data_IF_710683516616
#
_entry.id   IF_710683516616
#
_cell.length_a   1.000
_cell.length_b   1.000
_cell.length_c   1.000
_cell.angle_alpha   90.00
_cell.angle_beta   90.00
_cell.angle_gamma   90.00
#
_symmetry.space_group_name_H-M   'P 1'
#
loop_
_entity.id
_entity.type
_entity.pdbx_description
1 polymer ?
#
# COMPACT_ATOMS: atom_id res chain seq x y z
N UNK A 1 21.31 3.55 21.15
CA UNK A 1 21.66 3.02 19.85
C UNK A 1 20.93 2.66 18.90
N UNK A 2 20.04 3.69 17.92
CA UNK A 2 19.58 2.90 17.19
C UNK A 2 20.01 2.38 15.87
N UNK A 3 19.95 0.69 15.98
CA UNK A 3 20.68 0.39 14.67
C UNK A 3 19.80 0.98 13.30
N UNK A 4 20.28 1.37 12.56
CA UNK A 4 19.58 1.76 11.31
C UNK A 4 20.00 0.52 10.66
N UNK A 5 18.81 0.29 10.13
CA UNK A 5 18.72 -0.80 9.06
C UNK A 5 18.98 -0.49 7.83
N UNK A 6 19.60 -1.08 6.88
CA UNK A 6 19.76 -0.54 6.07
C UNK A 6 18.44 -0.28 5.03
N UNK A 7 18.36 0.73 4.18
CA UNK A 7 16.74 1.14 3.52
C UNK A 7 17.15 0.79 2.33
N UNK A 8 15.70 0.73 1.64
CA UNK A 8 15.59 0.93 0.30
C UNK A 8 14.25 1.42 -0.24
N UNK A 9 14.53 1.86 -1.83
CA UNK A 9 13.24 2.92 -2.18
C UNK A 9 12.18 1.99 -2.80
N UNK A 10 11.13 2.50 -2.63
CA UNK A 10 10.11 1.57 -3.67
C UNK A 10 9.50 3.26 -4.47
N UNK A 11 9.66 3.06 -5.90
CA UNK A 11 9.42 4.42 -6.15
C UNK A 11 7.56 3.89 -6.78
N UNK A 12 6.71 4.40 -6.89
CA UNK A 12 5.26 4.19 -6.93
C UNK A 12 4.98 6.03 -8.22
N UNK A 13 4.22 5.32 -9.07
CA UNK A 13 4.01 6.35 -10.39
C UNK A 13 2.22 7.13 -9.90
N UNK A 14 1.75 8.01 -9.39
CA UNK A 14 0.61 8.54 -9.51
C UNK A 14 0.07 8.66 -11.08
N UNK A 15 -1.30 8.62 -11.11
CA UNK A 15 -2.34 8.62 -12.40
C UNK A 15 -1.95 10.49 -12.69
N UNK A 16 -1.90 11.37 -11.48
CA UNK A 16 -2.15 12.44 -11.57
C UNK A 16 -1.80 13.78 -9.92
N UNK A 17 -1.53 14.47 -9.97
CA UNK A 17 -1.17 15.13 -8.46
C UNK A 17 -2.86 15.28 -7.71
N UNK A 18 -3.33 15.53 -8.28
CA UNK A 18 -5.18 15.99 -7.55
C UNK A 18 -4.84 14.19 -6.65
N UNK A 19 -4.92 13.53 -6.47
CA UNK A 19 -5.04 12.37 -5.69
C UNK A 19 -4.09 12.11 -5.14
N UNK A 20 -3.24 13.08 -4.57
CA UNK A 20 -2.31 13.00 -3.59
C UNK A 20 -2.09 14.35 -2.49
N UNK A 21 -2.40 13.86 -1.34
CA UNK A 21 -2.25 14.53 -0.29
C UNK A 21 -1.46 14.30 0.90
N UNK A 22 -0.90 15.51 1.43
CA UNK A 22 -0.38 15.57 2.77
C UNK A 22 -1.07 15.92 3.84
N UNK A 23 -1.67 14.70 4.87
CA UNK A 23 -2.11 15.42 6.19
C UNK A 23 -1.47 15.83 6.99
N UNK A 24 -1.46 16.67 7.95
CA UNK A 24 -0.70 17.06 9.41
C UNK A 24 -1.81 15.98 10.43
N UNK A 25 -0.81 15.34 11.06
CA UNK A 25 -1.21 14.77 12.46
C UNK A 25 -1.66 16.44 13.61
N UNK A 26 -2.94 16.34 13.59
CA UNK A 26 -3.72 17.42 14.97
C UNK A 26 -2.74 17.24 16.31
N UNK A 27 -2.32 16.15 16.85
CA UNK A 27 -1.13 16.40 17.70
C UNK A 27 -0.06 16.39 17.90
N UNK A 28 0.88 15.67 17.17
CA UNK A 28 1.73 14.87 16.57
C UNK A 28 2.62 15.38 15.32
N UNK A 29 3.62 16.91 15.40
CA UNK A 29 3.93 16.95 14.67
C UNK A 29 5.18 15.81 13.89
N UNK A 30 5.40 15.21 14.52
CA UNK A 30 6.40 14.07 14.20
C UNK A 30 5.96 13.22 13.60
N UNK A 31 4.73 12.89 13.50
CA UNK A 31 4.10 11.77 12.64
C UNK A 31 3.28 12.50 11.15
N UNK A 32 4.25 11.77 9.81
CA UNK A 32 4.17 12.46 8.70
C UNK A 32 3.16 11.56 7.94
N UNK A 33 1.92 11.76 7.57
CA UNK A 33 0.59 11.21 6.90
C UNK A 33 0.48 11.64 5.33
N UNK A 34 0.16 10.98 4.38
CA UNK A 34 -0.01 10.90 3.10
C UNK A 34 -0.79 10.27 2.87
N UNK A 35 -1.77 10.50 1.91
CA UNK A 35 -3.13 9.77 0.97
C UNK A 35 -2.68 9.65 -0.30
N UNK A 36 -2.82 8.79 -0.36
CA UNK A 36 -2.10 8.65 -2.24
C UNK A 36 -3.61 7.84 -3.08
N UNK A 37 -3.96 8.21 -4.07
CA UNK A 37 -4.81 6.79 -5.04
C UNK A 37 -3.70 6.52 -5.88
N UNK A 38 -3.62 5.17 -5.77
CA UNK A 38 -2.22 4.22 -6.64
C UNK A 38 -3.18 3.06 -7.94
N UNK A 39 -3.12 3.30 -8.83
CA UNK A 39 -3.50 2.40 -9.82
C UNK A 39 -2.86 1.06 -9.53
N UNK A 40 -3.91 -0.22 -9.45
CA UNK A 40 -3.25 -1.42 -8.70
C UNK A 40 -1.95 -1.94 -9.63
N UNK A 41 -1.45 -1.57 -10.86
CA UNK A 41 -0.36 -1.70 -11.00
C UNK A 41 0.98 -1.04 -10.21
N UNK A 42 0.84 0.20 -9.54
CA UNK A 42 1.92 0.49 -8.43
C UNK A 42 1.62 0.32 -7.25
N UNK A 43 0.38 0.18 -6.85
CA UNK A 43 0.19 -0.20 -5.33
C UNK A 43 0.63 -1.83 -5.02
N UNK A 44 1.03 -2.64 -6.34
CA UNK A 44 1.08 -4.37 -6.16
C UNK A 44 2.93 -3.98 -5.70
N UNK A 45 3.60 -2.97 -6.27
CA UNK A 45 5.01 -3.06 -6.07
C UNK A 45 5.15 -2.45 -4.33
N UNK A 46 3.96 -2.33 -3.65
CA UNK A 46 4.05 -2.33 -2.05
C UNK A 46 4.38 -3.92 -1.54
N UNK A 47 5.76 -3.74 -0.46
CA UNK A 47 5.82 -4.63 0.51
C UNK A 47 4.95 -4.79 1.75
N UNK A 48 4.46 -6.54 1.67
CA UNK A 48 3.54 -6.69 3.21
C UNK A 48 4.39 -6.29 3.97
N UNK A 49 5.77 -6.19 4.15
CA UNK A 49 6.51 -6.01 5.81
C UNK A 49 6.26 -6.92 6.26
N UNK A 50 6.38 -6.12 7.90
CA UNK A 50 5.96 -7.15 9.29
C UNK A 50 5.38 -6.21 9.99
N UNK A 51 4.57 -5.06 9.41
CA UNK A 51 4.26 -4.48 10.50
C UNK A 51 2.27 -5.20 10.68
N UNK A 52 1.83 -5.91 9.31
CA UNK A 52 0.34 -6.74 10.14
C UNK A 52 0.60 -7.61 10.42
N UNK A 53 -0.40 -7.95 11.78
CA UNK A 53 -0.21 -9.16 12.88
C UNK A 53 -1.44 -10.16 12.19
N UNK A 54 -2.08 -9.82 10.83
CA UNK A 54 -2.76 -10.95 10.39
C UNK A 54 -2.79 -11.05 9.64
N UNK A 55 -2.73 -12.44 8.84
CA UNK A 55 -2.55 -12.52 7.23
C UNK A 55 -4.24 -13.01 6.76
N UNK A 56 -4.30 -11.95 5.42
CA UNK A 56 -5.58 -12.28 4.72
C UNK A 56 -6.36 -13.62 4.71
N UNK A 57 -7.06 -13.46 4.04
CA UNK A 57 -8.09 -15.13 4.01
C UNK A 57 -9.23 -15.08 2.83
N UNK A 58 -8.98 -15.72 2.16
CA UNK A 58 -9.46 -15.52 0.82
C UNK A 58 -11.03 -16.08 1.03
N UNK A 59 -11.78 -16.96 2.27
CA UNK A 59 -12.76 -17.77 2.86
C UNK A 59 -13.84 -16.63 3.31
N UNK A 60 -12.97 -15.31 3.71
CA UNK A 60 -13.62 -14.02 4.27
C UNK A 60 -14.48 -13.52 3.12
N UNK A 61 -16.08 -12.70 3.32
CA UNK A 61 -16.75 -12.36 3.00
C UNK A 61 -15.95 -10.75 1.89
N UNK A 62 -15.40 -10.27 2.71
CA UNK A 62 -14.49 -8.94 2.10
C UNK A 62 -13.68 -8.87 1.04
N UNK A 63 -13.05 -10.25 0.95
CA UNK A 63 -11.88 -10.60 0.11
C UNK A 63 -12.87 -11.02 -0.98
N UNK A 64 -14.11 -12.12 -1.42
CA UNK A 64 -14.86 -12.44 -2.24
C UNK A 64 -15.38 -11.28 -3.08
N UNK A 65 -15.66 -10.04 -2.27
CA UNK A 65 -16.91 -9.00 -2.57
C UNK A 65 -16.07 -8.04 -3.29
N UNK A 66 -14.53 -8.04 -3.11
CA UNK A 66 -13.65 -6.74 -3.69
C UNK A 66 -13.12 -7.81 -4.73
N UNK A 67 -12.85 -9.30 -5.12
CA UNK A 67 -12.69 -10.08 -6.26
C UNK A 67 -13.76 -9.94 -7.25
N UNK A 68 -15.00 -9.90 -6.65
CA UNK A 68 -16.17 -9.75 -7.54
C UNK A 68 -16.30 -8.20 -8.12
N UNK A 69 -16.28 -7.18 -7.40
CA UNK A 69 -15.97 -5.79 -7.98
C UNK A 69 -14.59 -5.41 -8.59
N UNK A 70 -13.77 -5.80 -8.76
CA UNK A 70 -12.70 -5.78 -10.08
C UNK A 70 -12.76 -6.64 -11.13
N UNK A 71 -14.00 -7.89 -10.91
CA UNK A 71 -14.16 -8.09 -12.67
C UNK A 71 -15.32 -7.59 -12.85
N UNK A 72 -16.24 -7.10 -12.02
CA UNK A 72 -17.48 -6.77 -12.79
C UNK A 72 -17.90 -5.05 -12.57
N UNK A 73 -17.35 -4.17 -11.65
CA UNK A 73 -17.30 -3.21 -11.65
C UNK A 73 -15.90 -2.70 -11.37
N UNK A 74 -14.98 -2.32 -11.88
CA UNK A 74 -13.14 -2.05 -11.38
C UNK A 74 -13.41 -0.74 -10.62
N UNK A 75 -13.88 0.45 -12.02
CA UNK A 75 -13.77 1.65 -11.59
C UNK A 75 -14.20 2.36 -10.23
N UNK A 76 -15.42 1.31 -9.78
CA UNK A 76 -15.98 1.40 -8.88
C UNK A 76 -15.19 0.79 -7.25
N UNK A 77 -13.95 -0.13 -7.41
CA UNK A 77 -13.14 -0.63 -6.47
C UNK A 77 -12.65 0.34 -4.98
N UNK A 78 -12.29 1.70 -5.71
CA UNK A 78 -12.05 2.55 -4.90
C UNK A 78 -13.24 3.21 -3.70
N UNK A 79 -14.59 2.92 -3.71
CA UNK A 79 -15.66 3.78 -3.08
C UNK A 79 -16.12 2.35 -2.05
N UNK A 80 -15.77 1.09 -2.88
CA UNK A 80 -16.32 0.00 -1.68
C UNK A 80 -14.75 -0.60 -0.68
N UNK A 81 -14.35 -0.50 -1.11
CA UNK A 81 -12.55 -0.67 -0.59
C UNK A 81 -12.16 0.62 0.72
N UNK A 82 -11.98 0.01 1.80
CA UNK A 82 -11.02 1.04 3.00
C UNK A 82 -9.98 1.48 2.37
N UNK A 83 -8.84 0.70 1.45
CA UNK A 83 -7.75 1.17 0.80
C UNK A 83 -6.54 0.37 2.06
N UNK A 84 -5.42 0.61 1.87
CA UNK A 84 -4.25 0.11 2.72
C UNK A 84 -4.02 1.35 4.21
N UNK A 85 -3.73 1.01 4.87
CA UNK A 85 -2.57 1.63 5.61
C UNK A 85 -1.29 1.03 5.55
N UNK A 86 0.16 1.70 5.13
CA UNK A 86 1.44 1.31 5.09
C UNK A 86 2.15 2.29 5.56
N UNK A 87 2.92 1.64 6.72
CA UNK A 87 4.40 2.13 7.24
C UNK A 87 5.43 1.75 6.73
N UNK A 88 5.91 3.21 7.01
CA UNK A 88 7.44 3.34 6.16
C UNK A 88 7.99 4.35 6.54
N UNK A 89 9.58 4.33 6.41
CA UNK A 89 10.75 5.28 7.74
C UNK A 89 10.20 6.41 6.63
N UNK A 90 9.97 6.86 5.66
CA UNK A 90 9.94 8.23 5.00
C UNK A 90 9.16 7.95 3.65
N UNK A 91 8.96 9.25 2.90
CA UNK A 91 8.24 9.38 2.20
C UNK A 91 8.33 10.45 1.25
N UNK A 92 8.88 10.79 -0.19
CA UNK A 92 8.78 12.24 -0.96
C UNK A 92 8.34 12.00 -2.00
N UNK A 93 7.40 13.11 -2.08
CA UNK A 93 6.90 13.38 -3.06
C UNK A 93 6.75 14.70 -4.36
N UNK A 94 7.84 13.91 -5.82
CA UNK A 94 8.01 15.11 -6.95
C UNK A 94 6.71 15.23 -7.76
N UNK A 95 6.18 16.21 -7.36
CA UNK A 95 5.12 16.70 -8.44
C UNK A 95 5.29 16.85 -9.64
N UNK A 96 6.38 16.99 -10.37
CA UNK A 96 6.71 17.56 -11.47
C UNK A 96 6.54 16.14 -11.95
N UNK A 97 7.30 15.06 -11.48
CA UNK A 97 7.50 13.99 -12.13
C UNK A 97 6.53 12.61 -11.70
N UNK A 98 4.82 13.07 -11.04
CA UNK A 98 4.21 12.52 -10.25
C UNK A 98 4.74 10.92 -9.61
N UNK A 99 5.72 11.33 -9.19
CA UNK A 99 6.69 10.16 -8.54
C UNK A 99 6.94 9.91 -6.91
N UNK A 100 6.39 9.39 -6.10
CA UNK A 100 5.94 9.05 -4.90
C UNK A 100 7.38 8.23 -4.48
N UNK A 101 8.37 8.41 -3.54
CA UNK A 101 9.76 7.78 -3.06
C UNK A 101 9.14 6.99 -1.85
N UNK A 102 9.39 5.95 -1.48
CA UNK A 102 8.50 5.59 -0.41
C UNK A 102 9.48 4.68 0.00
N UNK A 103 10.26 5.46 0.84
CA UNK A 103 11.62 4.47 2.05
C UNK A 103 11.38 3.47 2.95
N UNK A 104 11.43 1.96 2.93
CA UNK A 104 11.15 1.14 3.90
C UNK A 104 12.07 0.66 4.13
N UNK A 105 12.44 -0.05 5.39
CA UNK A 105 14.26 -1.50 5.73
C UNK A 105 14.15 -2.16 5.17
N UNK A 106 15.10 -2.44 4.03
CA UNK A 106 15.77 -3.35 3.64
C UNK A 106 15.93 -4.53 4.43
N UNK A 107 15.02 -5.43 4.87
CA UNK A 107 15.22 -6.31 6.16
C UNK A 107 14.69 -7.58 5.12
N UNK A 108 15.38 -8.68 4.62
CA UNK A 108 15.45 -9.95 4.42
C UNK A 108 13.88 -10.77 4.98
N UNK A 109 12.88 -11.18 3.78
CA UNK A 109 11.70 -11.80 4.25
C UNK A 109 12.04 -12.89 5.09
N UNK A 110 13.29 -13.95 5.09
CA UNK A 110 13.88 -14.93 6.03
C UNK A 110 14.38 -14.10 7.49
N UNK A 111 14.06 -13.14 7.56
CA UNK A 111 14.82 -12.44 8.99
C UNK A 111 13.45 -11.35 9.81
N UNK A 112 12.46 -11.28 8.65
CA UNK A 112 11.06 -10.67 9.01
C UNK A 112 10.37 -11.21 10.34
N UNK A 113 10.78 -12.80 10.31
CA UNK A 113 9.89 -13.38 11.32
C UNK A 113 10.35 -13.27 12.86
N UNK A 114 12.17 -12.95 12.93
CA UNK A 114 13.08 -12.96 13.97
C UNK A 114 12.76 -11.51 14.44
N UNK A 115 12.11 -11.02 14.42
CA UNK A 115 12.22 -9.50 14.65
C UNK A 115 11.61 -9.13 16.08
N UNK A 116 12.39 -8.63 17.17
CA UNK A 116 11.82 -8.74 18.55
C UNK A 116 11.03 -7.64 18.40
N UNK A 117 9.75 -7.37 19.47
CA UNK A 117 9.44 -6.32 20.27
C UNK A 117 10.16 -5.19 20.42
N UNK A 118 10.07 -3.66 19.70
CA UNK A 118 10.91 -2.96 19.45
C UNK A 118 11.64 -2.70 18.42
N UNK A 119 11.88 -3.59 17.01
CA UNK A 119 12.06 -3.24 16.03
C UNK A 119 11.11 -2.47 15.01
N UNK A 120 11.80 -2.20 13.73
CA UNK A 120 11.02 -1.17 13.18
C UNK A 120 9.87 -2.31 12.24
N UNK A 121 8.19 -2.00 12.48
CA UNK A 121 7.15 -1.77 11.74
C UNK A 121 7.40 -1.45 10.49
N UNK A 122 6.99 -1.87 9.83
CA UNK A 122 6.89 -1.58 7.95
C UNK A 122 5.77 -2.29 7.44
N UNK A 123 5.43 -1.46 5.77
CA UNK A 123 4.49 -3.00 5.45
C UNK A 123 3.27 -2.41 5.26
N UNK A 124 2.42 -3.36 5.23
CA UNK A 124 1.03 -3.30 5.33
C UNK A 124 0.74 -3.51 6.56
N UNK A 125 -0.06 -2.36 6.94
CA UNK A 125 -0.11 -2.17 8.57
C UNK A 125 -1.79 -2.75 8.52
N UNK A 126 -2.39 -2.02 7.67
CA UNK A 126 -4.12 -2.62 7.27
C UNK A 126 -4.34 -2.84 5.71
N UNK A 127 -5.81 -3.30 5.63
CA UNK A 127 -5.96 -3.83 3.94
C UNK A 127 -5.39 -4.81 3.35
N UNK A 128 -4.99 -5.91 4.27
CA UNK A 128 -3.51 -7.31 3.93
C UNK A 128 -5.00 -8.17 2.90
N UNK A 129 -6.05 -8.16 3.31
CA UNK A 129 -7.22 -8.38 1.86
C UNK A 129 -7.32 -7.43 0.67
N UNK A 130 -7.32 -6.18 0.59
CA UNK A 130 -7.30 -5.47 -0.39
C UNK A 130 -5.82 -5.28 -0.96
N UNK A 131 -4.68 -5.59 -0.27
CA UNK A 131 -2.89 -6.39 -0.83
C UNK A 131 -3.48 -7.39 -2.04
N UNK A 132 -3.46 -8.27 -1.11
CA UNK A 132 -3.99 -9.81 -2.02
C UNK A 132 -4.95 -9.82 -3.18
N UNK A 133 -5.92 -8.97 -3.15
CA UNK A 133 -6.44 -8.99 -4.34
C UNK A 133 -5.84 -8.27 -5.54
N UNK A 134 -5.68 -6.97 -4.99
CA UNK A 134 -4.45 -6.02 -5.78
C UNK A 134 -3.38 -7.11 -6.15
N UNK A 135 -3.03 -8.01 -5.62
CA UNK A 135 -1.56 -8.84 -5.86
C UNK A 135 -2.18 -10.12 -6.90
N UNK A 136 -3.15 -10.77 -6.76
CA UNK A 136 -4.08 -11.52 -7.69
C UNK A 136 -4.33 -10.84 -9.17
N UNK A 137 -5.00 -10.00 -9.36
CA UNK A 137 -5.26 -9.23 -10.23
C UNK A 137 -4.46 -8.47 -11.24
N UNK A 138 -3.03 -8.11 -10.52
CA UNK A 138 -1.58 -7.89 -11.26
C UNK A 138 -0.98 -8.79 -11.97
N UNK A 139 -1.65 -10.14 -11.45
CA UNK A 139 -1.11 -11.55 -11.43
C UNK A 139 -1.48 -12.10 -13.18
N UNK A 140 -2.91 -11.06 -13.28
CA UNK A 140 -4.31 -11.75 -14.24
C UNK A 140 -4.29 -10.55 -15.15
N UNK A 141 -3.67 -9.19 -15.32
CA UNK A 141 -4.09 -8.07 -15.48
C UNK A 141 -3.97 -8.19 -17.60
N UNK A 142 -3.37 -8.70 -18.02
CA UNK A 142 -3.24 -9.24 -19.35
C UNK A 142 -4.36 -9.60 -19.42
N UNK A 143 -5.09 -10.64 -19.21
CA UNK A 143 -6.19 -11.72 -19.16
C UNK A 143 -7.39 -10.38 -18.62
N UNK A 144 -7.38 -9.29 -17.75
CA UNK A 144 -8.58 -8.89 -17.38
C UNK A 144 -8.60 -7.56 -18.66
N UNK A 145 -7.84 -6.96 -18.76
CA UNK A 145 -7.46 -5.82 -19.98
C UNK A 145 -8.26 -5.98 -21.38
N UNK A 146 -8.28 -7.45 -21.71
CA UNK A 146 -9.18 -8.02 -22.87
C UNK A 146 -10.41 -7.75 -22.79
N UNK A 147 -11.11 -7.48 -21.52
CA UNK A 147 -12.96 -7.66 -21.62
C UNK A 147 -13.42 -6.25 -21.52
N UNK A 148 -13.91 -6.62 -22.56
CA UNK A 148 -14.96 -5.58 -22.88
C UNK A 148 -15.33 -4.35 -21.64
N UNK A 149 -15.08 -3.16 -21.62
CA UNK A 149 -15.53 -2.34 -20.10
C UNK A 149 -14.25 -2.43 -19.29
N UNK A 150 -13.85 -3.45 -19.02
CA UNK A 150 -12.63 -3.60 -17.84
C UNK A 150 -11.49 -2.18 -17.70
N UNK A 151 -11.46 -1.79 -17.12
CA UNK A 151 -10.41 -0.85 -16.59
C UNK A 151 -9.49 -0.37 -15.53
N UNK A 152 -8.32 0.15 -15.20
CA UNK A 152 -7.59 -0.47 -14.22
C UNK A 152 -8.04 0.11 -13.25
N UNK A 153 -8.31 -1.20 -11.92
CA UNK A 153 -8.80 0.29 -10.35
C UNK A 153 -7.63 0.61 -9.73
N UNK A 154 -8.37 1.40 -8.97
CA UNK A 154 -7.29 2.42 -7.67
C UNK A 154 -7.76 1.79 -6.41
N UNK A 155 -6.55 2.15 -6.01
CA UNK A 155 -7.01 1.52 -4.11
C UNK A 155 -6.34 2.93 -3.50
N UNK A 156 -7.05 2.97 -2.51
CA UNK A 156 -6.37 4.23 -1.55
C UNK A 156 -5.65 3.69 -0.94
N UNK A 157 -4.29 4.30 -0.45
CA UNK A 157 -3.15 4.01 0.58
C UNK A 157 -2.91 5.30 1.39
N UNK A 158 -2.84 4.95 2.54
CA UNK A 158 -2.51 5.58 3.63
C UNK A 158 -0.80 5.46 3.61
N UNK A 159 -0.07 6.44 3.50
CA UNK A 159 1.34 5.91 4.43
C UNK A 159 1.47 7.06 5.36
N UNK A 160 1.84 5.90 6.27
CA UNK A 160 2.27 6.39 7.79
C UNK A 160 3.83 6.58 8.23
N UNK A 161 4.81 7.85 7.99
CA UNK A 161 6.11 7.44 8.78
C UNK A 161 6.16 8.10 10.06
N UNK A 162 7.69 8.46 10.26
CA UNK A 162 7.33 8.61 11.63
C UNK A 162 7.39 7.16 12.93
N UNK A 163 7.78 7.85 14.12
CA UNK A 163 7.45 6.59 15.22
C UNK A 163 6.39 6.82 15.49
N UNK A 164 5.41 5.67 15.30
CA UNK A 164 4.23 5.66 15.71
C UNK A 164 4.16 4.74 17.45
N UNK A 165 4.54 5.78 18.50
CA UNK A 165 4.20 5.10 19.96
C UNK A 165 3.56 4.12 20.20
#
# INVERSE_FOLDING_TARGET
MKLLFPTKVVELFLKDNDHCKRLKDPLESGLFHLEAWLPFSEAVKLESGNANVRPASERKKPFRDMVDTVGNSPSSFHLKNRGIIYRCDKFEFDNNKRLLRVTIPDIPANELEDLENGEPKFGIADGGHTFQVIQQTVAQINELSEREGWTEPFVRVHFLAGEAL
#
